data_IF_872923655076
#
_entry.id   IF_872923655076
#
_cell.length_a   1.000
_cell.length_b   1.000
_cell.length_c   1.000
_cell.angle_alpha   90.00
_cell.angle_beta   90.00
_cell.angle_gamma   90.00
#
_symmetry.space_group_name_H-M   'P 1'
#
loop_
_entity.id
_entity.type
_entity.pdbx_description
1 polymer ?
#
# COMPACT_ATOMS: atom_id res chain seq x y z
N UNK A 1 -8.93 -11.52 19.56
CA UNK A 1 -7.60 -11.94 19.68
C UNK A 1 -7.35 -10.85 20.88
N UNK A 2 -6.90 -11.55 21.97
CA UNK A 2 -6.38 -11.03 23.40
C UNK A 2 -5.34 -9.56 23.15
N UNK A 3 -6.10 -8.16 22.91
CA UNK A 3 -5.17 -7.27 22.50
C UNK A 3 -5.96 -5.86 23.39
N UNK A 4 -5.25 -4.62 24.25
CA UNK A 4 -5.68 -3.88 24.34
C UNK A 4 -6.44 -2.66 23.49
N UNK A 5 -5.75 -2.85 22.33
CA UNK A 5 -7.15 -2.29 20.81
C UNK A 5 -7.17 -2.94 19.96
N UNK A 6 -8.04 -2.80 19.41
CA UNK A 6 -8.36 -3.53 17.69
C UNK A 6 -8.60 -2.43 17.35
N UNK A 7 -7.91 -1.80 15.81
CA UNK A 7 -8.17 -1.19 14.48
C UNK A 7 -8.83 -2.08 13.31
N UNK A 8 -10.43 -1.60 13.62
CA UNK A 8 -10.58 -2.64 12.08
C UNK A 8 -12.26 -2.01 11.68
N UNK A 9 -12.10 -1.52 10.39
CA UNK A 9 -13.36 -1.08 10.00
C UNK A 9 -14.31 -2.07 9.77
N UNK A 10 -14.22 -3.20 9.84
CA UNK A 10 -15.67 -4.44 9.79
C UNK A 10 -16.06 -4.66 11.44
N UNK A 11 -15.37 -3.77 12.20
CA UNK A 11 -16.27 -3.90 14.11
C UNK A 11 -17.41 -3.55 14.21
N UNK A 12 -18.44 -3.86 14.43
CA UNK A 12 -20.10 -3.65 14.19
C UNK A 12 -20.32 -2.22 14.54
N UNK A 13 -19.78 -1.34 15.59
CA UNK A 13 -19.82 -0.01 15.89
C UNK A 13 -18.86 0.69 15.19
N UNK A 14 -18.46 0.23 14.59
CA UNK A 14 -17.50 1.31 13.22
C UNK A 14 -17.98 2.32 12.31
N UNK A 15 -18.01 3.62 12.22
CA UNK A 15 -18.90 4.16 11.22
C UNK A 15 -18.66 4.43 10.33
N UNK A 16 -16.99 4.03 10.14
CA UNK A 16 -16.02 4.57 9.19
C UNK A 16 -16.63 4.02 7.47
N UNK A 17 -16.97 5.07 6.66
CA UNK A 17 -17.79 4.65 5.49
C UNK A 17 -17.37 3.47 4.68
N UNK A 18 -15.78 3.27 3.98
CA UNK A 18 -15.56 2.02 3.56
C UNK A 18 -14.57 1.08 4.19
N UNK A 19 -15.59 0.41 4.45
CA UNK A 19 -15.58 -0.65 5.27
C UNK A 19 -14.34 -1.67 4.22
N UNK A 20 -14.81 -2.11 3.06
CA UNK A 20 -13.38 -2.71 2.21
C UNK A 20 -12.15 -2.10 2.04
N UNK A 21 -10.94 -1.81 3.46
CA UNK A 21 -9.73 -1.68 2.69
C UNK A 21 -8.77 -2.48 3.29
N UNK A 22 -7.28 -2.74 3.11
CA UNK A 22 -6.44 -3.89 3.34
C UNK A 22 -6.08 -3.23 4.89
N UNK A 23 -5.31 -4.05 5.13
CA UNK A 23 -4.63 -3.85 6.33
C UNK A 23 -3.70 -2.87 6.24
N UNK A 24 -3.04 -2.44 5.02
CA UNK A 24 -2.23 -1.32 5.13
C UNK A 24 -2.89 -0.25 5.11
N UNK A 25 -4.20 0.25 4.56
CA UNK A 25 -4.80 1.18 4.71
C UNK A 25 -5.61 1.73 6.17
N UNK A 26 -5.54 0.56 6.90
CA UNK A 26 -5.67 0.49 8.15
C UNK A 26 -4.62 1.44 9.13
N UNK A 27 -3.53 0.63 8.60
CA UNK A 27 -1.97 1.63 9.18
C UNK A 27 -1.54 2.61 8.61
N UNK A 28 -2.12 2.91 7.49
CA UNK A 28 -1.84 4.52 6.96
C UNK A 28 -3.14 5.35 7.50
N UNK A 29 -4.46 4.91 7.73
CA UNK A 29 -5.16 6.05 8.03
C UNK A 29 -4.85 5.99 9.90
N UNK A 30 -4.45 4.93 10.64
CA UNK A 30 -3.98 5.51 12.01
C UNK A 30 -2.63 5.70 11.73
N UNK A 31 -1.66 5.99 11.13
CA UNK A 31 -0.64 6.84 11.13
C UNK A 31 -0.60 8.55 10.96
N UNK A 32 -1.96 8.42 9.83
CA UNK A 32 -2.57 9.88 9.84
C UNK A 32 -3.10 10.33 10.95
N UNK A 33 -4.14 9.69 12.08
CA UNK A 33 -4.72 10.06 13.03
C UNK A 33 -3.68 10.30 13.95
N UNK A 34 -2.44 9.59 13.96
CA UNK A 34 -1.60 10.05 14.90
C UNK A 34 -0.63 11.34 14.22
N UNK A 35 -0.44 11.45 12.94
CA UNK A 35 -0.41 12.86 12.83
C UNK A 35 -0.51 13.68 13.31
N UNK A 36 -2.42 13.77 13.22
CA UNK A 36 -3.12 14.66 13.24
C UNK A 36 -3.09 15.09 14.70
N UNK A 37 -3.46 13.94 15.56
CA UNK A 37 -3.17 13.99 17.31
C UNK A 37 -1.80 14.67 17.76
N UNK A 38 -0.81 14.26 17.06
CA UNK A 38 0.29 14.79 17.57
C UNK A 38 0.84 16.21 16.93
N UNK A 39 0.16 16.99 16.02
CA UNK A 39 0.50 17.95 15.27
C UNK A 39 1.55 17.97 14.36
N UNK A 40 2.27 16.66 13.71
CA UNK A 40 2.64 16.27 13.22
C UNK A 40 3.02 17.25 11.69
N UNK A 41 4.00 17.53 11.36
CA UNK A 41 4.68 17.91 9.67
C UNK A 41 4.52 16.42 9.29
N UNK A 42 4.17 15.89 9.08
CA UNK A 42 5.06 14.63 7.96
C UNK A 42 3.86 14.49 6.60
N UNK A 43 4.18 14.00 5.68
CA UNK A 43 3.88 13.91 4.42
C UNK A 43 3.47 12.46 4.27
N UNK A 44 2.03 12.32 4.13
CA UNK A 44 1.74 10.68 4.12
C UNK A 44 1.99 10.43 2.62
N UNK A 45 2.42 11.52 1.45
CA UNK A 45 2.30 10.41 0.21
C UNK A 45 3.76 10.01 -0.24
N UNK A 46 4.31 10.21 0.73
CA UNK A 46 5.75 9.15 0.81
C UNK A 46 5.56 7.78 0.77
N UNK A 47 4.91 7.21 0.96
CA UNK A 47 3.98 6.19 1.66
C UNK A 47 3.24 5.28 0.18
N UNK A 48 2.76 6.49 -0.45
CA UNK A 48 1.68 6.07 -1.51
C UNK A 48 2.27 5.31 -2.25
N UNK A 49 2.99 5.08 -2.96
CA UNK A 49 3.74 3.99 -3.20
C UNK A 49 3.65 2.40 -3.34
N UNK A 50 3.46 2.34 -1.68
CA UNK A 50 3.44 1.15 -1.21
C UNK A 50 2.16 0.68 -0.71
N UNK A 51 1.63 1.90 -0.36
CA UNK A 51 0.09 1.63 -0.22
C UNK A 51 -1.10 1.35 -1.33
N UNK A 52 -0.72 1.68 -2.43
CA UNK A 52 -1.22 1.34 -4.12
C UNK A 52 -0.60 -0.38 -4.05
N UNK A 53 0.53 -0.61 -3.88
CA UNK A 53 1.15 -2.14 -3.91
C UNK A 53 0.40 -2.97 -3.25
N UNK A 54 -0.08 -2.41 -1.67
CA UNK A 54 -0.41 -3.50 -0.88
C UNK A 54 -2.15 -3.61 -1.22
N UNK A 55 -2.78 -2.59 -1.88
CA UNK A 55 -4.50 -2.28 -2.10
C UNK A 55 -4.67 -3.54 -3.58
N UNK A 56 -3.57 -3.39 -4.28
CA UNK A 56 -3.71 -4.36 -5.75
C UNK A 56 -3.43 -5.76 -4.98
N UNK A 57 -2.06 -6.19 -4.00
CA UNK A 57 -1.40 -7.13 -3.61
C UNK A 57 -2.99 -8.32 -3.00
N UNK A 58 -3.63 -7.24 -2.33
CA UNK A 58 -4.49 -8.06 -1.33
C UNK A 58 -5.77 -8.16 -2.16
N UNK A 59 -5.97 -7.74 -3.95
CA UNK A 59 -7.17 -7.81 -3.94
C UNK A 59 -8.30 -6.86 -3.77
N UNK A 60 -8.42 -5.99 -3.46
CA UNK A 60 -8.66 -5.11 -2.93
C UNK A 60 -10.02 -4.56 -4.21
N UNK A 61 -11.19 -4.28 -3.71
CA UNK A 61 -12.26 -3.77 -4.95
C UNK A 61 -12.06 -2.48 -5.10
N UNK A 62 -11.29 -1.98 -6.61
CA UNK A 62 -11.17 -0.79 -6.80
C UNK A 62 -12.07 0.38 -7.20
N UNK A 63 -12.76 0.29 -6.29
CA UNK A 63 -13.77 1.59 -6.45
C UNK A 63 -13.57 3.10 -5.58
N UNK A 64 -14.35 3.80 -5.67
CA UNK A 64 -13.63 5.19 -4.65
C UNK A 64 -12.48 5.46 -4.13
N UNK A 65 -12.62 5.11 -2.88
CA UNK A 65 -11.21 5.42 -2.39
C UNK A 65 -9.86 4.71 -3.08
N UNK A 66 -10.04 3.52 -2.80
CA UNK A 66 -9.04 2.36 -3.18
C UNK A 66 -8.83 2.53 -4.81
N UNK A 67 -9.64 3.05 -6.01
CA UNK A 67 -9.80 3.52 -6.79
C UNK A 67 -8.57 4.75 -7.23
N UNK A 68 -8.89 5.68 -6.13
CA UNK A 68 -8.65 7.03 -5.94
C UNK A 68 -6.80 6.77 -5.68
N UNK A 69 -6.49 6.25 -4.47
CA UNK A 69 -5.31 5.77 -3.73
C UNK A 69 -4.10 5.17 -4.91
N UNK A 70 -4.45 4.14 -5.41
CA UNK A 70 -4.49 2.87 -6.19
C UNK A 70 -3.96 4.15 -7.70
N UNK A 71 -4.55 4.96 -8.32
CA UNK A 71 -4.46 5.48 -10.03
C UNK A 71 -3.46 6.75 -9.24
N UNK A 72 -3.39 7.60 -8.01
CA UNK A 72 -2.78 8.44 -7.48
C UNK A 72 -1.24 7.37 -7.30
N UNK A 73 -1.12 6.20 -6.43
CA UNK A 73 0.11 5.97 -6.64
C UNK A 73 0.66 4.77 -7.28
N UNK A 74 -0.03 4.42 -8.44
CA UNK A 74 0.62 4.25 -9.65
C UNK A 74 0.97 5.96 -10.73
N UNK A 75 0.67 7.03 -10.21
CA UNK A 75 1.47 7.93 -11.27
C UNK A 75 2.94 8.05 -10.20
N UNK A 76 2.85 7.84 -8.49
CA UNK A 76 3.73 8.30 -7.90
C UNK A 76 4.82 6.95 -8.28
N UNK A 77 4.53 5.72 -8.43
CA UNK A 77 5.50 4.66 -8.50
C UNK A 77 6.32 4.98 -9.77
N UNK A 78 5.83 5.59 -10.74
CA UNK A 78 5.91 5.51 -12.37
C UNK A 78 7.10 6.74 -12.04
N UNK A 79 7.10 8.10 -11.37
CA UNK A 79 7.84 9.07 -10.64
C UNK A 79 9.17 8.88 -9.32
N UNK A 80 8.90 7.15 -8.82
CA UNK A 80 9.87 6.57 -7.91
C UNK A 80 11.34 6.84 -8.53
N UNK A 81 12.35 7.57 -7.17
CA UNK A 81 13.67 7.26 -7.46
C UNK A 81 13.74 5.77 -6.06
N UNK A 82 12.89 4.81 -5.80
CA UNK A 82 13.35 3.82 -4.93
C UNK A 82 14.13 2.91 -5.74
N UNK A 83 15.27 2.23 -5.60
CA UNK A 83 16.13 1.54 -6.41
C UNK A 83 15.04 0.24 -6.70
N UNK A 84 14.20 -0.48 -5.97
CA UNK A 84 13.38 -1.43 -6.31
C UNK A 84 12.86 -1.02 -7.87
N UNK A 85 11.74 -0.08 -7.77
CA UNK A 85 11.23 0.20 -9.31
C UNK A 85 12.08 0.56 -9.80
N UNK A 86 13.38 1.43 -9.99
CA UNK A 86 14.59 1.47 -11.22
C UNK A 86 14.76 -0.22 -11.47
N UNK A 87 15.14 -0.96 -10.93
CA UNK A 87 15.76 -1.75 -10.51
C UNK A 87 14.74 -3.21 -11.99
N UNK A 88 13.59 -2.84 -11.57
CA UNK A 88 12.37 -3.95 -11.83
C UNK A 88 11.95 -3.05 -13.38
N UNK A 89 12.20 -1.81 -13.62
CA UNK A 89 12.13 -1.27 -15.06
C UNK A 89 13.40 -1.49 -15.85
N UNK A 90 14.20 -1.48 -15.07
CA UNK A 90 15.30 -1.98 -15.93
C UNK A 90 15.53 -3.83 -16.38
N UNK A 91 15.17 -4.64 -15.59
CA UNK A 91 15.57 -5.91 -15.53
C UNK A 91 14.39 -6.44 -16.59
N UNK A 92 13.15 -5.61 -16.81
CA UNK A 92 11.80 -6.32 -17.29
C UNK A 92 11.18 -5.46 -18.40
N UNK A 93 12.73 -4.81 -19.14
CA UNK A 93 12.50 -3.64 -19.90
C UNK A 93 11.27 -2.62 -20.27
N UNK A 94 10.84 -2.20 -18.73
CA UNK A 94 9.36 -1.51 -18.53
C UNK A 94 9.74 0.07 -18.78
N UNK A 95 9.34 1.50 -19.35
CA UNK A 95 9.70 2.27 -19.69
C UNK A 95 8.51 3.20 -18.22
N UNK A 96 7.24 2.31 -17.91
CA UNK A 96 6.51 2.68 -17.04
C UNK A 96 5.47 1.55 -16.35
N UNK A 97 4.76 1.66 -15.32
CA UNK A 97 4.36 0.47 -14.58
C UNK A 97 2.84 0.85 -14.80
N UNK A 98 2.05 0.20 -15.66
CA UNK A 98 0.23 -0.12 -15.15
C UNK A 98 0.02 -1.07 -14.41
N UNK A 99 -1.31 -0.51 -13.97
CA UNK A 99 -2.22 -1.14 -12.78
C UNK A 99 -1.77 -2.89 -13.18
N UNK A 100 -1.76 -3.80 -14.15
CA UNK A 100 -1.58 -4.93 -14.35
C UNK A 100 0.36 -5.77 -14.29
N UNK A 101 0.57 -4.71 -14.00
CA UNK A 101 2.52 -4.39 -13.48
C UNK A 101 2.33 -4.64 -12.10
N UNK A 102 1.40 -4.20 -11.19
CA UNK A 102 1.04 -3.77 -9.78
C UNK A 102 0.84 -5.62 -9.76
N UNK A 103 -0.24 -5.50 -10.19
CA UNK A 103 -0.45 -7.31 -9.89
C UNK A 103 0.17 -8.37 -10.40
N UNK A 104 0.44 -8.14 -11.39
CA UNK A 104 1.39 -9.34 -11.94
C UNK A 104 2.73 -9.55 -12.05
N UNK A 105 3.37 -8.25 -11.38
CA UNK A 105 4.79 -8.37 -11.77
C UNK A 105 5.20 -7.56 -10.03
N UNK A 106 4.75 -6.92 -9.49
CA UNK A 106 5.32 -6.64 -8.61
C UNK A 106 5.01 -6.75 -7.08
N UNK A 107 3.75 -7.16 -7.32
CA UNK A 107 3.03 -8.32 -5.67
C UNK A 107 4.15 -9.25 -6.09
N UNK A 108 3.89 -10.06 -7.12
CA UNK A 108 4.57 -11.03 -7.11
C UNK A 108 5.83 -11.21 -6.28
N UNK A 109 6.71 -10.37 -7.00
CA UNK A 109 8.09 -10.41 -6.63
C UNK A 109 8.27 -9.60 -4.80
N UNK A 110 7.68 -9.40 -4.20
CA UNK A 110 7.38 -9.06 -2.76
C UNK A 110 7.40 -10.48 -2.12
N UNK A 111 5.99 -10.84 -2.69
CA UNK A 111 5.44 -12.30 -2.03
C UNK A 111 6.49 -13.08 -1.82
N UNK A 112 7.30 -12.97 -3.39
CA UNK A 112 8.16 -14.04 -3.24
C UNK A 112 9.67 -14.16 -2.42
N UNK A 113 9.97 -12.56 -2.22
CA UNK A 113 11.39 -12.08 -1.32
C UNK A 113 10.60 -12.68 0.30
N UNK A 114 9.38 -12.05 0.56
CA UNK A 114 8.64 -12.95 2.15
C UNK A 114 8.34 -14.40 2.02
N UNK A 115 8.82 -15.22 1.22
CA UNK A 115 8.38 -16.97 1.42
C UNK A 115 9.74 -17.32 1.15
N UNK A 116 10.71 -16.53 0.75
CA UNK A 116 11.64 -17.39 0.05
C UNK A 116 12.98 -17.26 1.26
N UNK A 117 13.10 -16.29 2.02
CA UNK A 117 13.20 -16.15 3.60
C UNK A 117 13.16 -14.63 4.28
N UNK A 118 13.22 -14.61 5.08
CA UNK A 118 12.75 -13.57 6.23
C UNK A 118 11.72 -12.32 5.93
N UNK A 119 10.84 -11.79 6.43
CA UNK A 119 9.68 -11.27 6.07
C UNK A 119 10.96 -9.70 5.94
N UNK A 120 11.75 -9.61 6.87
CA UNK A 120 12.67 -8.44 7.02
C UNK A 120 13.42 -8.14 5.57
N UNK A 121 13.57 -9.26 4.12
CA UNK A 121 14.24 -8.56 3.26
C UNK A 121 13.19 -7.93 2.27
N UNK A 122 12.24 -7.76 2.87
CA UNK A 122 10.97 -6.79 1.25
C UNK A 122 11.13 -5.60 1.48
N UNK A 123 11.85 -4.75 0.81
CA UNK A 123 11.70 -3.36 0.37
C UNK A 123 12.11 -2.19 -0.74
#
# INVERSE_FOLDING_TARGET
PDAFAIINPKQKDCDFPEIEICGAQVAWYLIAALKEVCKLKYDMCKFLELLAIAIVADMMELRDLNRALVRRGIDHINKSKRAAFRAIKHYYQKDKFALDNIGFLIAPLINSAGRMDDASISY
#
